data_IF_814084487724
#
_entry.id   IF_814084487724
#
_cell.length_a   1.000
_cell.length_b   1.000
_cell.length_c   1.000
_cell.angle_alpha   90.00
_cell.angle_beta   90.00
_cell.angle_gamma   90.00
#
_symmetry.space_group_name_H-M   'P 1'
#
loop_
_entity.id
_entity.type
_entity.pdbx_description
1 polymer ?
#
# COMPACT_ATOMS: atom_id res chain seq x y z
N UNK A 1 21.98 -29.07 8.44
CA UNK A 1 20.90 -28.45 7.73
C UNK A 1 21.31 -27.18 7.33
N UNK A 2 21.50 -26.60 5.74
CA UNK A 2 21.87 -25.88 5.32
C UNK A 2 20.34 -24.31 5.37
N UNK A 3 20.67 -23.69 6.75
CA UNK A 3 19.05 -22.41 6.25
C UNK A 3 19.43 -21.85 5.14
N UNK A 4 18.54 -22.17 4.41
CA UNK A 4 18.35 -21.14 3.43
C UNK A 4 17.95 -19.91 3.06
N UNK A 5 18.75 -18.96 3.86
CA UNK A 5 18.09 -17.10 3.67
C UNK A 5 17.21 -17.19 2.25
N UNK A 6 15.81 -17.26 2.39
CA UNK A 6 15.15 -16.80 1.35
C UNK A 6 15.90 -15.15 1.46
N UNK A 7 16.14 -14.60 0.03
CA UNK A 7 16.26 -13.39 -0.25
C UNK A 7 15.30 -12.87 -0.12
N UNK A 8 14.44 -11.81 0.49
CA UNK A 8 12.99 -11.43 0.28
C UNK A 8 12.89 -10.41 -0.84
N UNK A 9 12.09 -10.26 -1.50
CA UNK A 9 11.95 -9.38 -2.95
C UNK A 9 11.70 -7.74 -2.44
N UNK A 10 12.58 -6.64 -2.89
CA UNK A 10 12.10 -5.87 -2.60
C UNK A 10 10.68 -5.02 -3.45
N UNK A 11 9.91 -4.51 -2.94
CA UNK A 11 8.64 -3.75 -3.69
C UNK A 11 9.26 -3.09 -5.02
N UNK A 12 10.67 -2.17 -4.83
CA UNK A 12 11.24 -1.67 -5.42
C UNK A 12 11.41 -2.11 -7.41
N UNK A 13 11.64 -4.06 -6.90
CA UNK A 13 11.78 -4.33 -8.20
C UNK A 13 10.66 -4.99 -9.11
N UNK A 14 9.47 -4.25 -8.67
CA UNK A 14 8.19 -4.39 -9.25
C UNK A 14 7.97 -3.65 -10.68
N UNK A 15 8.86 -2.64 -10.98
CA UNK A 15 8.80 -1.49 -11.45
C UNK A 15 10.21 -1.12 -12.02
N UNK A 16 10.51 -0.71 -13.64
CA UNK A 16 11.42 -0.38 -13.75
C UNK A 16 12.73 0.74 -13.09
N UNK A 17 13.95 0.49 -13.16
CA UNK A 17 14.47 1.28 -12.33
C UNK A 17 14.38 2.63 -12.24
N UNK A 18 14.23 3.22 -13.69
CA UNK A 18 14.15 4.67 -14.15
C UNK A 18 12.73 5.31 -13.55
N UNK A 19 11.70 4.26 -13.46
CA UNK A 19 10.74 4.45 -13.25
C UNK A 19 10.59 4.93 -11.63
N UNK A 20 11.00 4.22 -10.86
CA UNK A 20 11.14 3.74 -9.42
C UNK A 20 12.15 5.34 -9.05
N UNK A 21 12.56 5.68 -9.69
CA UNK A 21 13.76 6.49 -9.20
C UNK A 21 12.43 7.88 -9.04
N UNK A 22 11.87 7.71 -10.56
CA UNK A 22 10.98 9.12 -10.81
C UNK A 22 10.13 9.88 -9.78
N UNK A 23 9.45 8.21 -9.49
CA UNK A 23 8.31 8.27 -8.56
C UNK A 23 8.90 8.33 -7.17
N UNK A 24 9.37 7.78 -6.68
CA UNK A 24 10.67 8.17 -5.33
C UNK A 24 11.12 10.08 -5.33
N UNK A 25 11.48 10.30 -6.55
CA UNK A 25 11.40 11.67 -6.80
C UNK A 25 10.07 12.58 -6.55
N UNK A 26 8.93 12.33 -6.80
CA UNK A 26 8.03 12.68 -6.68
C UNK A 26 6.99 12.99 -5.02
N UNK A 27 7.59 11.51 -5.32
CA UNK A 27 7.12 11.32 -3.31
C UNK A 27 7.77 12.09 -2.75
N UNK A 28 8.93 12.56 -2.94
CA UNK A 28 10.09 13.22 -1.96
C UNK A 28 9.74 14.86 -2.09
N UNK A 29 9.49 15.43 -3.31
CA UNK A 29 9.17 16.48 -3.74
C UNK A 29 7.96 16.76 -2.62
N UNK A 30 6.74 16.32 -3.20
CA UNK A 30 5.39 16.48 -3.08
C UNK A 30 5.23 16.67 -1.08
N UNK A 31 5.75 15.71 -0.54
CA UNK A 31 5.70 15.35 0.70
C UNK A 31 7.29 15.86 1.53
N UNK A 32 7.86 16.78 0.80
CA UNK A 32 8.72 17.57 1.81
C UNK A 32 9.72 16.52 2.42
N UNK A 33 9.92 15.12 1.86
CA UNK A 33 10.34 14.44 2.60
C UNK A 33 12.30 14.09 1.91
N UNK A 34 13.08 13.34 3.14
CA UNK A 34 14.28 13.25 2.22
C UNK A 34 14.17 12.33 0.95
N UNK A 35 15.25 12.17 0.35
CA UNK A 35 15.27 11.19 -0.77
C UNK A 35 15.23 9.53 -0.30
N UNK A 36 15.79 9.19 0.93
CA UNK A 36 15.88 7.87 1.63
C UNK A 36 14.52 7.57 2.46
N UNK A 37 13.55 8.48 2.80
CA UNK A 37 12.74 8.08 3.41
C UNK A 37 12.28 7.80 2.26
N UNK A 38 11.81 8.64 1.05
CA UNK A 38 10.94 8.60 -0.22
C UNK A 38 11.26 7.15 -0.64
N UNK A 39 12.00 6.74 -1.27
CA UNK A 39 12.68 5.52 -1.45
C UNK A 39 12.15 4.24 -0.58
N UNK A 40 12.20 4.38 0.50
CA UNK A 40 12.08 3.46 1.69
C UNK A 40 10.08 3.06 1.24
N UNK A 41 9.50 3.91 1.68
CA UNK A 41 7.88 4.11 1.45
C UNK A 41 7.56 4.11 -0.03
N UNK A 42 8.45 4.62 -1.30
CA UNK A 42 8.25 4.04 -2.41
C UNK A 42 7.96 2.67 -2.62
N UNK A 43 9.17 2.17 -1.89
CA UNK A 43 9.70 0.42 -1.71
C UNK A 43 8.40 -0.47 -1.30
N UNK A 44 7.69 0.17 0.04
CA UNK A 44 6.94 -0.38 0.72
C UNK A 44 5.51 -0.33 0.03
N UNK A 45 4.87 0.89 -0.37
CA UNK A 45 3.92 1.27 -1.16
C UNK A 45 3.40 0.03 -2.30
N UNK A 46 4.76 -0.25 -3.59
CA UNK A 46 4.55 -1.19 -4.06
C UNK A 46 4.26 -2.79 -3.79
N UNK A 47 5.17 -2.96 -2.91
CA UNK A 47 5.29 -4.21 -1.81
C UNK A 47 3.31 -4.27 -1.63
N UNK A 48 3.06 -3.59 -1.41
CA UNK A 48 1.45 -3.29 -0.90
C UNK A 48 0.68 -3.66 -1.84
N UNK A 49 0.62 -2.89 -2.88
CA UNK A 49 0.18 -2.95 -4.02
C UNK A 49 0.17 -4.33 -5.06
N UNK A 50 1.12 -4.62 -4.62
CA UNK A 50 1.39 -6.45 -5.19
C UNK A 50 0.67 -7.34 -4.44
N UNK A 51 0.98 -6.76 -3.35
CA UNK A 51 0.26 -8.04 -2.21
C UNK A 51 -1.57 -8.08 -2.44
N UNK A 52 -2.15 -6.83 -2.07
CA UNK A 52 -3.54 -6.82 -2.42
C UNK A 52 -3.84 -7.22 -4.03
N UNK A 53 -2.93 -6.43 -4.89
CA UNK A 53 -3.42 -7.13 -6.48
C UNK A 53 -3.80 -8.76 -6.27
N UNK A 54 -2.55 -9.83 -5.57
CA UNK A 54 -2.83 -11.10 -5.66
C UNK A 54 -3.95 -11.66 -4.90
N UNK A 55 -4.12 -10.92 -3.89
CA UNK A 55 -4.94 -11.38 -3.11
C UNK A 55 -6.17 -12.18 -2.98
N UNK A 56 -6.32 -13.20 -2.51
CA UNK A 56 -7.56 -14.03 -3.15
C UNK A 56 -8.80 -13.90 -2.72
N UNK A 57 -10.23 -13.95 -3.36
CA UNK A 57 -10.99 -13.68 -2.70
C UNK A 57 -11.68 -13.79 -1.41
N UNK A 58 -11.84 -13.51 -0.76
CA UNK A 58 -12.73 -13.74 1.01
C UNK A 58 -11.12 -13.64 1.83
N UNK A 59 -10.34 -13.55 1.45
CA UNK A 59 -8.64 -12.97 2.23
C UNK A 59 -8.94 -11.48 3.37
N UNK A 60 -8.72 -11.73 4.37
CA UNK A 60 -8.84 -10.26 5.03
C UNK A 60 -8.77 -9.28 4.15
N UNK A 61 -9.04 -8.44 4.70
CA UNK A 61 -8.99 -6.70 4.03
C UNK A 61 -7.70 -6.47 4.61
N UNK A 62 -6.91 -5.60 3.28
CA UNK A 62 -5.40 -5.02 4.09
C UNK A 62 -6.05 -3.44 4.00
N UNK A 63 -4.92 -3.12 5.11
CA UNK A 63 -4.74 -1.53 5.73
C UNK A 63 -3.36 -1.24 5.23
N UNK A 64 -3.28 -0.10 4.17
CA UNK A 64 -2.70 1.04 4.42
C UNK A 64 -1.78 1.73 5.86
N UNK A 65 -0.53 1.68 5.54
CA UNK A 65 -0.19 2.70 6.12
C UNK A 65 0.53 3.80 6.43
N UNK A 66 -0.32 4.77 7.29
CA UNK A 66 -0.85 5.99 7.18
C UNK A 66 1.12 6.55 7.03
N UNK A 67 1.72 5.91 7.29
CA UNK A 67 3.45 6.72 6.85
C UNK A 67 3.78 5.96 5.18
N UNK A 68 3.19 5.19 4.72
CA UNK A 68 3.64 4.50 2.90
C UNK A 68 2.35 4.90 2.35
N UNK A 69 1.23 5.43 2.72
CA UNK A 69 0.02 6.24 1.46
C UNK A 69 0.73 6.82 1.07
N UNK A 70 1.55 7.85 1.61
CA UNK A 70 1.37 9.47 0.21
C UNK A 70 2.74 8.63 -0.95
N UNK A 71 2.67 7.80 -1.01
CA UNK A 71 3.60 6.90 -1.91
C UNK A 71 2.31 6.07 -3.15
N UNK A 72 1.67 5.55 -2.44
CA UNK A 72 0.40 5.28 -3.30
C UNK A 72 -0.21 6.17 -3.89
N UNK A 73 -0.61 7.67 -3.78
CA UNK A 73 -1.00 8.77 -3.85
C UNK A 73 -0.63 9.23 -5.09
N UNK A 74 0.88 9.42 -4.91
CA UNK A 74 1.95 9.81 -6.09
C UNK A 74 1.39 8.84 -7.18
N UNK A 75 2.07 7.63 -6.93
CA UNK A 75 1.61 6.67 -7.68
C UNK A 75 0.57 6.66 -8.58
N UNK A 76 -0.24 6.74 -8.02
CA UNK A 76 -1.71 6.90 -8.68
C UNK A 76 -1.66 8.01 -9.62
N UNK A 77 -0.82 9.20 -9.64
CA UNK A 77 -0.76 10.49 -10.49
C UNK A 77 -0.11 10.25 -11.71
N UNK A 78 0.22 9.11 -11.93
CA UNK A 78 0.81 8.20 -12.99
C UNK A 78 0.05 7.28 -13.66
N UNK A 79 -0.90 7.74 -14.17
CA UNK A 79 -2.26 6.96 -14.84
C UNK A 79 -2.31 6.06 -15.54
N UNK A 80 -1.05 6.29 -16.37
CA UNK A 80 -0.69 5.23 -17.47
C UNK A 80 0.40 3.82 -16.85
N UNK A 81 1.01 4.43 -15.94
CA UNK A 81 2.00 3.63 -15.20
C UNK A 81 1.59 2.49 -14.26
N UNK A 82 0.41 3.58 -13.17
CA UNK A 82 -0.23 2.70 -12.36
C UNK A 82 -1.07 1.65 -12.96
N UNK A 83 -2.24 1.78 -14.14
CA UNK A 83 -2.47 1.00 -15.01
C UNK A 83 -1.70 -0.03 -15.29
N UNK A 84 -0.47 -0.33 -16.25
CA UNK A 84 0.34 -1.18 -16.18
C UNK A 84 0.44 -2.04 -15.44
N UNK A 85 1.12 -1.44 -14.30
CA UNK A 85 1.21 -2.34 -12.85
C UNK A 85 0.47 -3.76 -12.52
N UNK A 86 -0.57 -3.36 -13.04
CA UNK A 86 -1.90 -4.10 -12.64
C UNK A 86 -2.37 -4.91 -13.77
N UNK A 87 -1.44 -5.03 -15.08
CA UNK A 87 -1.40 -5.62 -16.24
C UNK A 87 -1.09 -6.75 -15.84
N UNK A 88 -0.51 -7.54 -14.74
CA UNK A 88 -0.03 -8.96 -14.51
C UNK A 88 -0.75 -9.87 -14.55
N UNK A 89 -0.57 -10.79 -14.98
CA UNK A 89 -1.44 -12.10 -14.75
C UNK A 89 -1.99 -13.10 -14.05
N UNK A 90 -3.60 -12.60 -12.96
CA UNK A 90 -4.06 -12.95 -11.64
C UNK A 90 -3.73 -12.19 -11.15
N UNK A 91 -3.65 -10.98 -11.63
CA UNK A 91 -3.96 -9.75 -10.40
C UNK A 91 -5.51 -8.88 -10.61
N UNK A 92 -5.70 -8.49 -9.58
CA UNK A 92 -7.09 -7.45 -9.92
C UNK A 92 -5.87 -5.93 -9.27
N UNK A 93 -6.74 -4.80 -10.27
CA UNK A 93 -6.37 -3.63 -10.04
C UNK A 93 -6.72 -3.09 -8.94
N UNK A 94 -5.90 -2.43 -8.21
CA UNK A 94 -5.86 -2.10 -6.65
C UNK A 94 -6.81 -0.58 -6.70
N UNK A 95 -8.32 -0.36 -6.44
CA UNK A 95 -8.70 1.30 -6.28
C UNK A 95 -8.51 1.68 -5.60
N UNK A 96 -8.19 3.39 -5.17
CA UNK A 96 -8.27 3.96 -4.00
C UNK A 96 -9.58 4.48 -3.41
N UNK A 97 -10.14 4.22 -2.55
CA UNK A 97 -11.44 4.52 -2.00
C UNK A 97 -11.48 5.08 -0.47
N UNK A 98 -10.99 6.96 -0.50
CA UNK A 98 -11.05 7.55 0.30
C UNK A 98 -11.85 7.88 1.30
N UNK A 99 -11.48 7.58 2.87
CA UNK A 99 -12.71 7.69 3.69
C UNK A 99 -12.87 9.21 4.36
N UNK A 100 -13.69 9.86 3.50
CA UNK A 100 -14.11 11.23 3.82
C UNK A 100 -14.57 11.73 5.29
N UNK A 101 -14.38 10.60 6.16
CA UNK A 101 -14.56 11.14 7.75
C UNK A 101 -16.03 11.64 8.24
N UNK A 102 -17.32 11.26 7.19
CA UNK A 102 -18.39 11.98 7.18
C UNK A 102 -19.06 10.09 8.10
N UNK A 103 -19.60 10.35 8.79
CA UNK A 103 -20.56 9.27 9.88
C UNK A 103 -19.72 9.00 10.72
N UNK A 104 -18.75 9.26 11.33
CA UNK A 104 -18.06 8.66 12.80
C UNK A 104 -17.23 7.52 12.74
N UNK A 105 -17.46 6.90 11.36
CA UNK A 105 -16.47 5.67 11.16
C UNK A 105 -15.14 5.63 11.45
N UNK A 106 -14.37 4.93 12.60
CA UNK A 106 -13.57 4.78 12.68
C UNK A 106 -12.57 3.70 12.10
N UNK A 107 -11.09 4.55 11.32
CA UNK A 107 -10.01 2.98 10.96
C UNK A 107 -10.01 2.30 11.75
N UNK A 108 -9.67 1.11 11.56
CA UNK A 108 -9.55 0.05 13.01
C UNK A 108 -8.92 0.25 14.06
N UNK A 109 -8.69 -0.07 14.86
CA UNK A 109 -7.71 0.73 15.87
C UNK A 109 -6.32 0.03 15.30
N UNK A 110 -4.76 0.62 15.54
CA UNK A 110 -4.00 0.12 14.64
C UNK A 110 -3.42 -1.34 14.70
N UNK A 111 -3.83 -1.85 15.89
CA UNK A 111 -2.97 -3.10 16.11
C UNK A 111 -4.48 -4.30 15.78
N UNK A 112 -5.35 -3.87 15.16
CA UNK A 112 -6.14 -4.59 14.03
C UNK A 112 -5.62 -4.97 12.86
N UNK A 113 -5.41 -3.10 12.41
CA UNK A 113 -5.57 -3.17 11.00
C UNK A 113 -4.01 -3.29 10.46
N UNK A 114 -3.28 -2.88 10.68
CA UNK A 114 -1.67 -3.32 10.21
C UNK A 114 -0.92 -4.65 10.51
N UNK A 115 -1.04 -5.38 12.17
CA UNK A 115 -0.90 -7.00 11.17
C UNK A 115 -1.00 -7.90 10.26
N UNK A 116 -2.18 -7.82 9.89
CA UNK A 116 -2.64 -8.79 8.42
C UNK A 116 -2.10 -8.51 7.57
N UNK A 117 -1.66 -6.67 7.25
CA UNK A 117 -1.22 -6.37 6.16
C UNK A 117 0.38 -6.55 5.99
N UNK A 118 0.96 -6.66 6.72
CA UNK A 118 2.35 -7.08 7.23
C UNK A 118 2.36 -8.20 7.23
N UNK A 119 1.81 -9.19 7.89
CA UNK A 119 1.72 -10.90 7.35
C UNK A 119 1.48 -11.15 5.78
N UNK A 120 0.81 -10.38 5.55
CA UNK A 120 0.29 -10.84 4.00
C UNK A 120 1.49 -10.35 3.43
N UNK A 121 2.34 -9.39 3.38
CA UNK A 121 3.24 -8.43 2.62
C UNK A 121 4.82 -9.73 3.18
N UNK A 122 4.34 -9.96 3.85
CA UNK A 122 6.30 -10.96 3.85
C UNK A 122 5.54 -12.53 3.77
N UNK A 123 3.64 -12.95 3.68
CA UNK A 123 3.53 -13.94 3.04
C UNK A 123 3.85 -14.51 1.28
N UNK A 124 3.39 -13.04 0.74
CA UNK A 124 3.68 -12.92 -0.59
C UNK A 124 5.39 -12.69 -1.47
N UNK A 125 6.42 -13.03 0.33
CA UNK A 125 7.59 -12.95 -0.42
C UNK A 125 8.64 -11.51 -0.77
N UNK A 126 7.94 -10.34 0.28
CA UNK A 126 8.26 -9.16 0.12
C UNK A 126 9.06 -8.66 1.44
N UNK A 127 9.80 -8.01 1.34
CA UNK A 127 10.26 -7.34 2.49
C UNK A 127 9.55 -6.19 3.07
N UNK A 128 9.55 -6.07 4.41
CA UNK A 128 8.91 -5.50 5.21
C UNK A 128 9.68 -4.46 6.27
N UNK A 129 9.80 -3.66 6.00
CA UNK A 129 10.61 -2.33 7.12
C UNK A 129 9.32 -2.04 8.41
N UNK A 130 9.53 -2.71 9.22
CA UNK A 130 8.20 -2.63 10.34
C UNK A 130 7.89 -0.93 10.70
N UNK A 131 8.99 -0.62 10.73
CA UNK A 131 8.61 0.94 11.11
C UNK A 131 8.25 1.78 10.45
N UNK A 132 7.73 1.71 8.89
CA UNK A 132 7.46 2.15 8.21
C UNK A 132 5.62 1.59 8.21
N UNK A 133 5.19 0.78 9.13
CA UNK A 133 3.37 0.33 9.08
C UNK A 133 3.24 0.59 10.42
N UNK A 134 2.63 1.67 10.29
CA UNK A 134 1.86 2.21 11.26
C UNK A 134 0.25 3.02 10.52
N UNK A 135 -0.48 3.09 11.82
CA UNK A 135 -1.84 3.27 11.47
C UNK A 135 -1.96 4.70 12.34
N UNK A 136 -2.84 5.37 11.78
CA UNK A 136 -3.41 6.64 12.36
C UNK A 136 -5.13 6.66 12.74
N UNK A 137 -5.78 6.58 13.56
CA UNK A 137 -6.82 6.81 14.03
C UNK A 137 -7.87 7.54 13.57
N UNK A 138 -7.27 8.81 13.35
CA UNK A 138 -7.84 9.77 12.86
C UNK A 138 -8.11 9.58 10.91
N UNK A 139 -8.83 9.47 10.48
CA UNK A 139 -9.48 9.19 8.94
C UNK A 139 -9.78 10.76 8.21
N UNK A 140 -8.82 11.67 8.88
CA UNK A 140 -8.81 12.66 7.80
C UNK A 140 -8.59 12.55 6.89
N UNK A 141 -7.46 11.42 6.60
CA UNK A 141 -6.85 11.41 4.97
C UNK A 141 -6.08 10.03 5.23
N UNK A 142 -6.78 8.82 6.19
CA UNK A 142 -6.64 7.62 6.09
C UNK A 142 -7.09 6.78 4.95
N UNK A 143 -7.10 6.24 3.94
CA UNK A 143 -7.11 5.65 2.60
C UNK A 143 -6.86 4.48 2.46
N UNK A 144 -7.77 3.20 3.03
CA UNK A 144 -6.76 2.10 2.83
C UNK A 144 -7.86 0.63 3.04
N UNK A 145 -8.52 0.26 1.88
CA UNK A 145 -8.83 -0.86 2.09
C UNK A 145 -7.92 -1.71 0.45
N UNK A 146 -7.85 -2.81 0.46
CA UNK A 146 -7.16 -3.25 -0.76
C UNK A 146 -7.93 -2.80 -1.97
N UNK A 147 -8.68 -2.37 -2.00
CA UNK A 147 -9.72 -1.85 -3.46
C UNK A 147 -10.19 -2.58 -4.13
N UNK A 148 -10.45 -3.56 -3.64
CA UNK A 148 -11.29 -4.65 -3.89
C UNK A 148 -13.31 -3.78 -3.54
N UNK A 149 -14.16 -4.18 -4.48
CA UNK A 149 -15.26 -3.31 -4.22
C UNK A 149 -16.39 -4.60 -2.93
N UNK A 150 -17.09 -3.85 -2.48
CA UNK A 150 -17.78 -4.85 -0.95
C UNK A 150 -17.02 -4.98 0.26
N UNK A 151 -15.79 -4.28 -0.17
CA UNK A 151 -15.17 -4.42 1.35
C UNK A 151 -14.81 -2.88 2.14
N UNK A 152 -15.58 -1.81 1.89
CA UNK A 152 -15.43 -0.73 1.94
C UNK A 152 -15.06 -0.37 3.67
N UNK A 153 -14.80 0.42 4.35
CA UNK A 153 -14.71 0.58 5.75
C UNK A 153 -16.25 1.38 4.98
N UNK A 154 -16.72 1.02 6.13
CA UNK A 154 -18.24 1.33 6.37
C UNK A 154 -18.04 3.41 6.33
N UNK A 155 -17.50 3.87 5.74
CA UNK A 155 -17.44 5.29 5.68
C UNK A 155 -18.90 5.47 4.51
N UNK A 156 -19.62 6.06 5.68
CA UNK A 156 -21.06 6.30 5.26
C UNK A 156 -21.53 6.24 4.18
N UNK A 157 -22.20 5.65 3.63
CA UNK A 157 -22.92 5.76 2.51
C UNK A 157 -23.55 7.71 1.81
N UNK A 158 -22.90 7.82 1.35
CA UNK A 158 -23.50 9.91 0.72
C UNK A 158 -24.44 9.17 -0.13
N UNK A 159 -25.89 9.60 0.66
CA UNK A 159 -27.39 9.65 0.67
C UNK A 159 -27.31 10.30 -0.51
#
# INVERSE_FOLDING_TARGET
MTLQTIEHVTGRSLVGPAFFERLSRRVAKTNGMTPETADAITDQALAYLATSAQKPDGAPTLYMSADVDPAWHEFMTFTAAYDQFFRRPGWHKVHHAPCDGWGGATYPAPHVAIPPTVDAIRAAGYQVVPELWTAKVDCGDTCGDDGKPGDPLPCGDHG
#
